data_IF_126208817181
#
_entry.id   IF_126208817181
#
_cell.length_a   1.000
_cell.length_b   1.000
_cell.length_c   1.000
_cell.angle_alpha   90.00
_cell.angle_beta   90.00
_cell.angle_gamma   90.00
#
_symmetry.space_group_name_H-M   'P 1'
#
loop_
_entity.id
_entity.type
_entity.pdbx_description
1 polymer ?
#
# COMPACT_ATOMS: atom_id res chain seq x y z
N UNK A 1 -58.38 5.61 -45.44
CA UNK A 1 -56.51 5.47 -45.74
C UNK A 1 -55.88 5.60 -44.17
N UNK A 2 -55.11 4.96 -43.76
CA UNK A 2 -54.50 4.58 -42.70
C UNK A 2 -53.34 4.95 -42.38
N UNK A 3 -53.14 5.90 -41.60
CA UNK A 3 -51.68 6.14 -40.53
C UNK A 3 -50.97 5.81 -39.64
N UNK A 4 -50.63 4.59 -39.66
CA UNK A 4 -50.07 3.99 -38.79
C UNK A 4 -49.20 4.79 -37.76
N UNK A 5 -48.75 4.13 -36.44
CA UNK A 5 -47.40 5.41 -35.62
C UNK A 5 -46.54 4.84 -36.17
N UNK A 6 -45.10 5.75 -36.00
CA UNK A 6 -44.11 5.61 -35.80
C UNK A 6 -43.50 5.42 -34.79
N UNK A 7 -43.54 3.62 -34.05
CA UNK A 7 -43.13 3.47 -32.59
C UNK A 7 -42.21 2.13 -33.07
N UNK A 8 -40.80 2.77 -34.21
CA UNK A 8 -39.91 1.69 -34.40
C UNK A 8 -38.91 2.24 -34.36
N UNK A 9 -37.94 2.66 -33.09
CA UNK A 9 -36.47 3.23 -33.44
C UNK A 9 -36.26 3.98 -31.44
N UNK A 10 -35.71 2.87 -30.71
CA UNK A 10 -35.25 3.37 -29.56
C UNK A 10 -34.97 2.22 -28.68
N UNK A 11 -35.72 0.88 -28.61
CA UNK A 11 -35.43 0.12 -27.54
C UNK A 11 -34.26 -1.50 -28.19
N UNK A 12 -33.53 -0.65 -28.61
CA UNK A 12 -32.43 -1.83 -28.99
C UNK A 12 -30.40 -1.01 -28.12
N UNK A 13 -30.47 0.28 -28.02
CA UNK A 13 -29.45 0.74 -27.60
C UNK A 13 -28.96 0.89 -25.96
N UNK A 14 -29.86 0.25 -25.08
CA UNK A 14 -29.99 0.06 -23.15
C UNK A 14 -29.00 -0.64 -22.92
N UNK A 15 -29.44 -2.15 -23.74
CA UNK A 15 -28.89 -3.65 -23.16
C UNK A 15 -26.94 -3.81 -23.26
N UNK A 16 -26.57 -2.44 -24.14
CA UNK A 16 -25.30 -2.66 -24.55
C UNK A 16 -24.23 -1.97 -24.16
N UNK A 17 -24.98 -1.21 -23.07
CA UNK A 17 -24.70 0.16 -22.58
C UNK A 17 -23.75 -0.56 -20.72
N UNK A 18 -24.83 -0.72 -20.65
CA UNK A 18 -24.66 -2.23 -19.16
C UNK A 18 -23.44 -3.09 -19.53
N UNK A 19 -23.21 -4.00 -20.43
CA UNK A 19 -22.53 -4.86 -20.52
C UNK A 19 -21.11 -4.59 -20.58
N UNK A 20 -21.25 -3.23 -21.55
CA UNK A 20 -19.34 -2.52 -21.63
C UNK A 20 -18.76 -1.42 -20.54
N UNK A 21 -19.75 -1.07 -19.73
CA UNK A 21 -19.50 -0.95 -18.55
C UNK A 21 -19.29 -2.07 -17.66
N UNK A 22 -19.98 -3.14 -17.48
CA UNK A 22 -19.49 -3.94 -16.47
C UNK A 22 -17.99 -4.82 -16.67
N UNK A 23 -17.82 -4.64 -18.00
CA UNK A 23 -16.50 -5.30 -18.58
C UNK A 23 -15.15 -4.28 -18.16
N UNK A 24 -15.64 -3.36 -18.48
CA UNK A 24 -14.79 -2.18 -18.29
C UNK A 24 -14.30 -2.02 -16.35
N UNK A 25 -15.58 -1.95 -15.82
CA UNK A 25 -15.70 -1.85 -14.01
C UNK A 25 -15.10 -3.53 -13.77
N UNK A 26 -15.02 -4.47 -14.41
CA UNK A 26 -14.07 -5.44 -14.32
C UNK A 26 -12.46 -5.52 -14.74
N UNK A 27 -12.33 -4.77 -15.96
CA UNK A 27 -11.08 -4.21 -15.69
C UNK A 27 -9.96 -3.20 -15.21
N UNK A 28 -11.06 -2.97 -14.86
CA UNK A 28 -10.61 -1.76 -14.13
C UNK A 28 -10.05 -1.92 -12.67
N UNK A 29 -10.86 -3.27 -12.05
CA UNK A 29 -11.24 -3.68 -10.94
C UNK A 29 -10.18 -4.55 -10.54
N UNK A 30 -9.73 -5.06 -11.60
CA UNK A 30 -8.27 -6.24 -12.13
C UNK A 30 -6.91 -5.58 -12.17
N UNK A 31 -7.28 -4.77 -12.88
CA UNK A 31 -6.01 -3.95 -13.27
C UNK A 31 -5.24 -3.37 -12.39
N UNK A 32 -5.73 -2.50 -10.93
CA UNK A 32 -6.06 -1.39 -10.05
C UNK A 32 -5.22 -2.77 -8.53
N UNK A 33 -5.34 -3.81 -8.37
CA UNK A 33 -4.90 -4.31 -7.36
C UNK A 33 -3.27 -4.54 -7.28
N UNK A 34 -2.61 -4.19 -8.52
CA UNK A 34 -1.19 -4.42 -8.25
C UNK A 34 -0.52 -2.78 -7.76
N UNK A 35 -1.56 -1.85 -7.95
CA UNK A 35 -0.84 -0.70 -7.49
C UNK A 35 -1.73 0.69 -6.72
N UNK A 36 -2.40 0.11 -5.45
CA UNK A 36 -2.89 0.92 -4.68
C UNK A 36 -2.09 1.72 -4.01
N UNK A 37 -1.30 2.78 -4.02
CA UNK A 37 -0.26 3.79 -3.77
C UNK A 37 -0.88 4.18 -1.99
N UNK A 38 0.08 3.32 -1.03
CA UNK A 38 -0.15 3.87 0.00
C UNK A 38 -0.52 4.96 0.23
N UNK A 39 -1.25 5.70 0.79
CA UNK A 39 -1.13 7.03 1.35
C UNK A 39 -0.11 6.79 2.73
N UNK A 40 0.84 7.61 3.27
CA UNK A 40 1.78 7.30 3.74
C UNK A 40 1.24 7.62 5.41
N UNK A 41 1.75 6.74 6.26
CA UNK A 41 1.28 7.45 7.85
C UNK A 41 2.15 8.09 8.21
N UNK A 42 3.69 7.73 7.74
CA UNK A 42 4.59 8.52 7.83
C UNK A 42 5.02 10.01 7.36
N UNK A 43 4.63 11.13 7.33
CA UNK A 43 4.80 12.51 6.42
C UNK A 43 5.28 13.02 7.34
N UNK A 44 5.54 13.29 8.23
CA UNK A 44 5.80 14.63 9.08
C UNK A 44 7.54 14.61 8.28
N UNK A 45 7.99 16.30 8.62
CA UNK A 45 9.22 16.49 8.15
C UNK A 45 9.91 16.48 9.21
N UNK A 46 11.36 15.71 9.53
CA UNK A 46 12.18 15.79 10.14
C UNK A 46 12.55 16.25 11.01
N UNK A 47 12.83 16.92 12.16
CA UNK A 47 13.30 17.70 13.04
C UNK A 47 14.64 17.80 13.18
N UNK A 48 15.38 18.98 14.04
CA UNK A 48 16.70 18.83 14.57
C UNK A 48 17.06 17.74 15.37
N UNK A 49 17.46 17.06 15.74
CA UNK A 49 17.45 16.65 17.17
C UNK A 49 18.48 17.40 18.51
N UNK A 50 17.67 17.15 19.18
CA UNK A 50 18.64 18.45 20.37
C UNK A 50 18.00 20.23 20.13
N UNK A 51 16.72 20.21 19.11
CA UNK A 51 16.20 21.67 18.84
C UNK A 51 14.71 21.50 19.96
N UNK A 52 14.51 22.54 20.73
CA UNK A 52 13.54 22.69 21.28
C UNK A 52 12.24 22.19 20.59
N UNK A 53 11.26 21.35 21.26
CA UNK A 53 10.49 21.03 20.48
C UNK A 53 9.37 21.08 21.17
N UNK A 54 9.26 22.09 22.65
CA UNK A 54 8.30 22.90 23.07
C UNK A 54 7.97 24.29 23.10
N UNK A 55 6.94 24.65 23.26
CA UNK A 55 7.22 26.52 23.89
C UNK A 55 8.84 27.33 24.16
N UNK A 56 8.57 27.87 24.11
CA UNK A 56 9.85 28.85 24.41
C UNK A 56 10.36 28.78 25.94
N UNK A 57 9.91 28.52 27.39
CA UNK A 57 10.59 28.20 27.90
C UNK A 57 10.33 26.97 28.61
N UNK A 58 10.15 25.88 27.87
CA UNK A 58 10.03 24.37 28.38
C UNK A 58 11.81 23.92 27.89
N UNK A 59 12.36 23.16 28.93
CA UNK A 59 13.73 22.35 28.45
C UNK A 59 13.25 21.47 27.71
N UNK A 60 11.93 20.88 26.80
CA UNK A 60 12.18 20.04 26.32
C UNK A 60 12.61 19.60 24.61
N UNK A 61 13.35 18.84 24.46
CA UNK A 61 13.88 18.74 23.39
C UNK A 61 13.57 17.64 22.09
N UNK A 62 13.74 17.58 21.18
CA UNK A 62 14.07 16.39 19.67
C UNK A 62 14.98 15.05 20.41
N UNK A 63 14.61 14.37 21.10
CA UNK A 63 15.56 12.86 20.94
C UNK A 63 16.07 12.11 19.48
N UNK A 64 17.48 11.42 19.33
CA UNK A 64 17.58 11.03 18.45
C UNK A 64 16.28 9.81 18.27
N UNK A 65 16.07 9.69 16.63
CA UNK A 65 14.95 8.94 16.93
C UNK A 65 15.30 7.83 16.87
N UNK A 66 13.93 6.47 17.32
CA UNK A 66 13.99 5.25 17.10
C UNK A 66 13.67 4.67 15.56
N UNK A 67 13.72 3.66 15.60
CA UNK A 67 12.57 3.05 14.56
C UNK A 67 11.78 2.38 14.71
N UNK A 68 10.55 2.82 13.99
CA UNK A 68 9.06 1.97 14.38
C UNK A 68 8.28 0.94 12.90
N UNK A 69 7.85 0.40 13.26
CA UNK A 69 7.30 -0.61 12.03
C UNK A 69 5.39 -0.46 12.54
N UNK A 70 4.89 0.67 11.25
CA UNK A 70 3.70 0.14 10.73
C UNK A 70 2.85 -0.42 10.34
N UNK A 71 2.54 -1.52 10.50
CA UNK A 71 1.37 -2.12 9.92
C UNK A 71 0.45 -1.67 9.24
N UNK A 72 0.36 -1.30 7.42
CA UNK A 72 0.05 -0.58 6.74
C UNK A 72 -1.94 -1.45 6.27
N UNK A 73 -1.24 -2.25 5.49
CA UNK A 73 -2.76 -2.49 4.20
C UNK A 73 -2.03 -4.18 3.70
N UNK A 74 -2.58 -4.68 4.06
CA UNK A 74 -2.97 -5.87 2.84
C UNK A 74 -2.93 -5.89 1.39
N UNK A 75 -1.76 -6.37 0.34
CA UNK A 75 -1.33 -5.68 -0.66
C UNK A 75 -1.73 -7.00 -1.66
N UNK A 76 -1.81 -6.43 -2.93
CA UNK A 76 -1.35 -7.81 -3.82
C UNK A 76 -0.72 -7.41 -4.82
N UNK A 77 0.28 -7.53 -4.89
CA UNK A 77 1.78 -6.62 -5.47
C UNK A 77 3.12 -7.29 -6.06
N UNK A 78 2.68 -8.71 -5.31
CA UNK A 78 3.95 -9.60 -5.96
C UNK A 78 3.36 -10.86 -6.41
N UNK A 79 4.60 -11.49 -7.65
CA UNK A 79 4.66 -12.82 -8.18
C UNK A 79 5.62 -13.65 -7.57
N UNK A 80 5.36 -14.54 -7.26
CA UNK A 80 5.96 -15.68 -7.07
C UNK A 80 5.56 -16.68 -7.99
N UNK A 81 6.70 -18.07 -8.15
CA UNK A 81 6.39 -19.30 -8.42
C UNK A 81 5.47 -19.78 -7.35
N UNK A 82 5.61 -19.67 -6.46
CA UNK A 82 5.05 -20.41 -5.21
C UNK A 82 3.28 -20.56 -4.80
N UNK A 83 2.48 -19.47 -5.80
CA UNK A 83 1.37 -19.10 -6.05
C UNK A 83 0.92 -19.24 -7.67
N UNK A 84 1.00 -20.30 -8.24
CA UNK A 84 0.95 -20.47 -9.83
C UNK A 84 -0.72 -20.31 -10.16
N UNK A 85 -1.79 -19.49 -9.20
CA UNK A 85 -3.04 -19.56 -9.88
C UNK A 85 -3.50 -18.01 -10.69
N UNK A 86 -2.07 -17.90 -10.83
CA UNK A 86 -2.51 -16.22 -12.11
C UNK A 86 -1.01 -16.44 -13.38
N UNK A 87 -1.53 -15.65 -13.96
CA UNK A 87 -0.32 -15.34 -15.09
C UNK A 87 1.07 -15.10 -14.57
N UNK A 88 2.19 -15.02 -14.84
CA UNK A 88 3.32 -14.36 -14.07
C UNK A 88 3.58 -13.04 -14.51
N UNK A 89 2.96 -12.19 -15.53
CA UNK A 89 2.76 -11.02 -15.41
C UNK A 89 1.90 -10.18 -14.46
N UNK A 90 1.19 -11.14 -13.76
CA UNK A 90 0.01 -10.66 -12.72
C UNK A 90 0.31 -10.67 -11.37
N UNK A 91 0.00 -10.23 -10.42
CA UNK A 91 -0.11 -10.25 -9.10
C UNK A 91 -0.36 -11.44 -8.23
N UNK A 92 -0.05 -12.55 -7.61
CA UNK A 92 -0.37 -13.56 -7.28
C UNK A 92 -0.39 -13.95 -5.82
N UNK A 93 0.56 -12.87 -4.94
CA UNK A 93 0.82 -13.33 -3.76
C UNK A 93 0.55 -12.11 -2.64
N UNK A 94 -0.28 -12.12 -1.74
CA UNK A 94 -0.36 -11.57 -0.68
C UNK A 94 0.13 -11.02 0.34
N UNK A 95 0.44 -9.55 0.34
CA UNK A 95 1.79 -9.35 0.99
C UNK A 95 1.35 -8.01 2.22
N UNK A 96 1.54 -8.15 3.52
CA UNK A 96 1.46 -6.67 4.07
C UNK A 96 2.49 -5.54 4.00
N UNK A 97 2.26 -4.66 3.31
CA UNK A 97 3.24 -3.61 3.78
C UNK A 97 3.49 -2.90 5.10
N UNK A 98 4.46 -2.75 5.57
CA UNK A 98 5.26 -2.17 6.89
C UNK A 98 5.80 -1.16 6.71
N UNK A 99 5.03 0.22 7.10
CA UNK A 99 6.05 1.18 6.87
C UNK A 99 7.13 1.49 7.96
N UNK A 100 8.30 1.31 7.37
CA UNK A 100 9.66 2.34 8.78
C UNK A 100 9.80 3.13 8.53
N UNK A 101 9.56 4.12 10.21
CA UNK A 101 9.46 5.01 10.22
C UNK A 101 10.34 5.55 11.41
N UNK A 102 11.10 6.54 11.28
CA UNK A 102 11.72 7.09 12.61
C UNK A 102 10.81 8.40 13.62
N UNK A 103 10.72 7.85 14.52
CA UNK A 103 9.92 8.59 15.43
C UNK A 103 10.87 9.08 16.09
N UNK A 104 10.56 10.68 16.51
CA UNK A 104 10.67 11.47 17.15
C UNK A 104 10.59 11.58 18.22
N UNK A 105 11.05 11.89 19.37
CA UNK A 105 9.91 11.98 20.54
C UNK A 105 10.64 13.34 21.23
N UNK A 106 10.07 14.41 21.77
CA UNK A 106 10.04 14.92 22.61
C UNK A 106 10.43 15.11 23.89
N UNK A 107 11.37 15.39 24.17
CA UNK A 107 11.74 14.61 25.91
C UNK A 107 11.96 15.76 26.62
N UNK A 108 12.20 15.87 27.92
CA UNK A 108 12.91 16.70 29.07
C UNK A 108 14.01 16.25 29.23
N UNK A 109 15.18 16.77 30.32
CA UNK A 109 16.22 16.85 30.56
C UNK A 109 16.67 14.81 31.20
N UNK A 110 15.01 15.36 31.82
CA UNK A 110 14.90 13.61 33.09
C UNK A 110 14.79 12.45 31.58
N UNK A 111 14.61 12.88 30.45
CA UNK A 111 14.31 11.68 29.50
C UNK A 111 12.82 11.35 29.38
N UNK A 112 11.70 12.24 30.60
CA UNK A 112 10.22 11.68 30.39
C UNK A 112 9.70 12.84 29.18
N UNK A 113 9.12 12.09 28.37
CA UNK A 113 8.12 12.39 27.61
C UNK A 113 7.81 13.96 27.52
N UNK A 114 7.54 15.07 26.53
CA UNK A 114 7.29 16.08 27.09
C UNK A 114 5.87 15.93 26.28
N UNK A 115 4.69 16.61 26.56
CA UNK A 115 3.47 16.84 26.11
C UNK A 115 2.87 17.25 24.63
N UNK A 116 3.95 16.73 23.72
CA UNK A 116 4.07 16.88 22.14
C UNK A 116 4.44 15.68 21.71
N UNK A 117 3.10 15.86 20.75
CA UNK A 117 2.76 14.48 20.08
C UNK A 117 4.37 14.06 18.78
N UNK A 118 4.24 13.06 18.90
CA UNK A 118 5.68 12.49 18.70
C UNK A 118 5.83 12.31 16.85
N UNK A 119 6.86 13.18 16.37
CA UNK A 119 6.79 13.28 14.75
C UNK A 119 7.17 11.50 13.96
N UNK A 120 6.59 11.95 13.12
CA UNK A 120 7.15 9.97 11.86
C UNK A 120 7.46 10.55 11.19
N UNK A 121 8.39 10.00 10.73
CA UNK A 121 9.27 10.64 9.40
C UNK A 121 9.34 9.28 8.91
N UNK A 122 8.98 9.22 7.26
CA UNK A 122 9.42 8.01 6.52
C UNK A 122 10.95 7.42 6.52
N UNK A 123 10.78 6.14 6.60
CA UNK A 123 12.56 5.35 6.33
C UNK A 123 12.03 4.57 5.27
N UNK A 124 11.20 3.87 4.85
CA UNK A 124 11.31 2.71 3.80
C UNK A 124 9.97 1.63 3.99
N UNK A 125 9.74 0.93 3.28
CA UNK A 125 8.58 0.25 2.90
C UNK A 125 9.26 -1.50 2.70
N UNK A 126 9.25 -2.24 4.10
CA UNK A 126 8.87 -3.39 3.68
C UNK A 126 7.56 -4.14 3.34
N UNK A 127 7.89 -5.07 2.73
CA UNK A 127 6.83 -6.21 2.60
C UNK A 127 7.33 -7.41 2.98
N UNK A 128 5.84 -8.18 3.88
CA UNK A 128 5.91 -9.50 4.30
C UNK A 128 4.87 -9.96 3.44
N UNK A 129 5.14 -11.38 3.85
CA UNK A 129 4.27 -12.44 2.90
C UNK A 129 2.99 -12.39 4.15
N UNK A 130 1.64 -12.58 3.25
CA UNK A 130 0.90 -12.95 4.36
C UNK A 130 0.15 -14.71 4.28
N UNK A 131 0.90 -15.40 3.37
CA UNK A 131 0.75 -16.63 3.47
C UNK A 131 -0.55 -17.22 2.54
N UNK A 132 -0.47 -16.08 1.74
CA UNK A 132 -2.10 -16.39 1.05
C UNK A 132 -1.84 -15.56 -0.49
N UNK A 133 -2.50 -16.04 -1.30
CA UNK A 133 -3.09 -15.56 -2.47
C UNK A 133 -3.90 -14.57 -2.67
N UNK A 134 -3.99 -13.91 -3.71
CA UNK A 134 -4.51 -12.81 -3.88
C UNK A 134 -6.23 -13.16 -4.13
N UNK A 135 -6.54 -14.52 -4.06
CA UNK A 135 -7.58 -14.93 -4.04
C UNK A 135 -8.34 -15.17 -2.26
N UNK A 136 -7.10 -15.04 -1.91
CA UNK A 136 -7.47 -15.44 -0.29
C UNK A 136 -7.06 -16.96 -0.15
N UNK A 137 -6.92 -17.86 -1.04
CA UNK A 137 -6.44 -19.32 -0.47
C UNK A 137 -4.58 -19.18 -0.44
N UNK A 138 -4.36 -20.60 0.84
CA UNK A 138 -3.04 -20.57 1.49
C UNK A 138 -1.87 -21.16 -0.07
N UNK A 139 -0.94 -20.07 0.10
CA UNK A 139 0.70 -20.27 -0.99
C UNK A 139 1.53 -19.77 -0.75
N UNK A 140 2.42 -19.70 -0.99
CA UNK A 140 3.84 -18.99 -1.04
C UNK A 140 5.02 -19.27 0.58
N UNK A 141 5.60 -17.97 0.67
CA UNK A 141 6.02 -18.28 1.93
C UNK A 141 5.14 -18.43 3.48
N UNK A 142 5.84 -18.21 4.34
CA UNK A 142 4.63 -18.40 5.66
C UNK A 142 4.58 -16.72 5.90
N UNK A 143 3.30 -16.48 6.26
CA UNK A 143 3.12 -15.15 6.97
C UNK A 143 4.07 -14.57 7.83
N UNK A 144 4.21 -13.26 7.48
CA UNK A 144 5.51 -12.76 8.61
C UNK A 144 6.71 -12.35 7.82
N UNK A 145 6.93 -13.44 6.67
CA UNK A 145 8.05 -13.80 5.66
C UNK A 145 8.19 -12.20 5.41
N UNK A 146 9.51 -12.16 5.24
CA UNK A 146 9.87 -11.04 4.82
C UNK A 146 10.17 -11.07 3.15
N UNK A 147 9.64 -10.37 2.51
CA UNK A 147 9.81 -10.80 0.75
C UNK A 147 9.76 -9.66 -0.07
N UNK A 148 9.84 -8.42 0.40
CA UNK A 148 10.92 -7.40 -0.50
C UNK A 148 10.89 -6.06 0.64
N UNK A 149 11.96 -4.79 -0.03
CA UNK A 149 12.38 -3.89 1.06
C UNK A 149 13.45 -2.96 0.32
N UNK A 150 13.99 -2.23 0.78
CA UNK A 150 14.93 -1.25 0.53
C UNK A 150 16.28 -2.48 0.11
N UNK A 151 17.48 -1.98 -0.47
CA UNK A 151 18.63 -2.42 -0.69
C UNK A 151 19.27 -3.09 1.07
N UNK A 152 19.38 -4.19 0.61
CA UNK A 152 20.19 -4.79 1.87
C UNK A 152 19.04 -5.60 2.31
N UNK A 153 17.74 -5.78 2.63
CA UNK A 153 16.71 -6.39 2.90
C UNK A 153 16.98 -7.96 2.07
N UNK A 154 17.10 -9.13 3.18
CA UNK A 154 17.56 -10.02 3.07
C UNK A 154 15.91 -10.91 2.08
N UNK A 155 16.25 -11.47 0.71
CA UNK A 155 14.77 -11.76 0.49
C UNK A 155 15.31 -13.57 0.06
N UNK A 156 15.21 -13.94 0.74
CA UNK A 156 15.04 -15.40 0.60
C UNK A 156 14.41 -16.79 -0.03
N UNK A 157 13.13 -15.57 -0.71
CA UNK A 157 12.35 -16.10 -1.52
C UNK A 157 12.22 -15.67 -2.85
N UNK A 158 11.96 -16.72 -4.08
CA UNK A 158 12.13 -15.82 -5.54
C UNK A 158 10.38 -15.25 -5.69
N UNK A 159 10.54 -13.77 -4.74
CA UNK A 159 9.46 -12.69 -4.99
C UNK A 159 9.83 -11.99 -5.93
N UNK A 160 9.12 -11.49 -6.41
CA UNK A 160 9.14 -10.63 -7.69
C UNK A 160 8.26 -9.18 -7.67
N UNK A 161 8.23 -7.92 -7.55
CA UNK A 161 7.12 -6.85 -7.15
C UNK A 161 6.98 -6.45 -8.49
N UNK A 162 5.64 -6.93 -8.77
CA UNK A 162 5.01 -6.52 -10.53
C UNK A 162 4.70 -4.61 -10.18
N UNK A 163 5.61 -3.96 -10.53
CA UNK A 163 5.79 -2.69 -10.89
C UNK A 163 5.02 -2.53 -11.94
N UNK A 164 3.78 -1.49 -12.01
CA UNK A 164 3.17 -1.45 -13.51
C UNK A 164 4.11 -0.69 -14.34
N UNK A 165 4.65 -1.48 -15.29
CA UNK A 165 5.21 -0.74 -16.64
C UNK A 165 3.92 0.63 -17.00
N UNK A 166 4.79 1.74 -16.79
CA UNK A 166 3.89 3.14 -17.54
C UNK A 166 3.39 2.58 -19.10
N UNK A 167 2.06 2.25 -19.16
CA UNK A 167 2.24 2.13 -20.80
C UNK A 167 2.58 3.62 -21.27
N UNK A 168 3.81 3.65 -21.53
CA UNK A 168 3.83 5.22 -22.67
C UNK A 168 3.12 5.28 -23.65
#
# INVERSE_FOLDING_TARGET
MSKKPIAWRNFAILPGAAVGLSLLTTAIVSGWQCDPRLPRACNDTPPSVGARCAGPSSPCVWEYPSLIEVRRQLLCRFNTPLCPSVPANECNLRAWAIERCWEYRCVDPSGTACNVSPKKVFDSVIYESAGESCGGNPCGPPPGTRIWGPPGTPVPFPVTPVIPTGQK
#
